data_IF_122195033041
#
_entry.id   IF_122195033041
#
_cell.length_a   1.000
_cell.length_b   1.000
_cell.length_c   1.000
_cell.angle_alpha   90.00
_cell.angle_beta   90.00
_cell.angle_gamma   90.00
#
_symmetry.space_group_name_H-M   'P 1'
#
loop_
_entity.id
_entity.type
_entity.pdbx_description
1 polymer ?
#
# COMPACT_ATOMS: atom_id res chain seq x y z
N UNK A 1 14.89 -5.35 -1.87
CA UNK A 1 15.31 -7.11 -2.25
C UNK A 1 15.14 -7.57 -3.53
N UNK A 2 15.40 -8.22 -3.96
CA UNK A 2 15.10 -9.08 -4.91
C UNK A 2 14.78 -10.27 -4.43
N UNK A 3 13.15 -10.77 -4.57
CA UNK A 3 12.64 -11.91 -4.88
C UNK A 3 13.93 -13.16 -5.13
N UNK A 4 13.69 -14.37 -3.90
CA UNK A 4 14.74 -15.99 -4.47
C UNK A 4 13.41 -16.66 -4.36
N UNK A 5 13.22 -17.33 -5.34
CA UNK A 5 12.02 -18.13 -5.74
C UNK A 5 12.55 -20.23 -4.64
N UNK A 6 13.73 -19.91 -4.72
CA UNK A 6 14.51 -20.87 -3.87
C UNK A 6 14.05 -20.86 -2.24
N UNK A 7 13.48 -19.77 -1.89
CA UNK A 7 13.05 -19.66 -0.65
C UNK A 7 11.65 -19.47 0.05
N UNK A 8 10.97 -19.60 0.79
CA UNK A 8 9.63 -19.78 1.44
C UNK A 8 9.21 -18.45 0.94
N UNK A 9 8.43 -17.78 0.17
CA UNK A 9 7.42 -16.89 0.49
C UNK A 9 6.24 -16.83 2.21
N UNK A 10 6.41 -15.76 2.36
CA UNK A 10 5.25 -15.47 3.56
C UNK A 10 4.59 -14.33 3.35
N UNK A 11 3.34 -14.50 3.56
CA UNK A 11 2.62 -13.51 3.36
C UNK A 11 1.90 -13.03 5.15
N UNK A 12 1.80 -11.63 5.01
CA UNK A 12 0.78 -10.61 6.28
C UNK A 12 -0.02 -9.95 5.69
N UNK A 13 -1.27 -10.27 5.97
CA UNK A 13 -2.08 -9.54 5.90
C UNK A 13 -3.06 -8.91 7.10
N UNK A 14 -3.62 -7.77 7.17
CA UNK A 14 -4.60 -7.04 7.94
C UNK A 14 -5.67 -5.86 7.36
N UNK A 15 -6.61 -5.98 8.25
CA UNK A 15 -7.65 -4.83 7.76
C UNK A 15 -8.02 -4.41 8.26
N UNK A 16 -8.18 -3.17 8.38
CA UNK A 16 -9.14 -1.84 9.23
C UNK A 16 -10.79 -1.42 8.74
N UNK A 17 -11.46 -0.46 9.65
CA UNK A 17 -12.46 0.39 8.91
C UNK A 17 -12.24 0.89 7.91
N UNK A 18 -11.43 1.55 7.53
CA UNK A 18 -10.56 2.38 6.53
C UNK A 18 -9.69 2.05 4.89
N UNK A 19 -8.81 0.62 5.76
CA UNK A 19 -8.19 0.05 4.31
C UNK A 19 -7.65 -1.56 5.26
N UNK A 20 -6.85 -1.61 3.64
CA UNK A 20 -6.39 -3.45 3.47
C UNK A 20 -4.98 -2.87 3.76
N UNK A 21 -4.34 -3.91 4.18
CA UNK A 21 -2.54 -3.85 4.03
C UNK A 21 -2.31 -5.32 4.12
N UNK A 22 -1.45 -5.48 3.16
CA UNK A 22 -0.49 -6.66 3.49
C UNK A 22 0.83 -6.42 2.83
N UNK A 23 1.62 -7.36 3.46
CA UNK A 23 3.52 -7.48 3.25
C UNK A 23 3.53 -9.31 2.78
N UNK A 24 4.49 -8.73 1.58
CA UNK A 24 5.17 -10.00 1.05
C UNK A 24 6.27 -9.81 1.62
N UNK A 25 6.98 -11.37 2.40
CA UNK A 25 8.21 -11.46 2.86
C UNK A 25 9.09 -12.75 2.41
N UNK A 26 9.89 -12.78 2.66
CA UNK A 26 11.10 -13.75 2.97
C UNK A 26 12.20 -13.93 4.09
N UNK A 27 12.01 -14.78 4.83
CA UNK A 27 13.26 -14.60 5.91
C UNK A 27 12.79 -13.57 6.87
N UNK A 28 11.42 -13.58 7.41
CA UNK A 28 11.07 -12.36 8.51
C UNK A 28 11.78 -11.26 7.45
N UNK A 29 12.14 -10.59 6.05
CA UNK A 29 12.12 -9.60 5.57
C UNK A 29 11.42 -9.31 4.20
N UNK A 30 10.96 -8.19 4.32
CA UNK A 30 10.09 -7.64 3.53
C UNK A 30 10.47 -7.51 2.06
N UNK A 31 9.71 -7.74 0.97
CA UNK A 31 9.87 -7.93 -0.63
C UNK A 31 9.21 -7.06 -1.12
N UNK A 32 7.95 -6.76 -0.70
CA UNK A 32 6.72 -5.85 -0.74
C UNK A 32 5.60 -5.59 -0.42
N UNK A 33 4.58 -4.45 -0.60
CA UNK A 33 3.38 -4.21 0.66
C UNK A 33 2.42 -3.48 -0.33
N UNK A 34 1.65 -3.85 -0.03
CA UNK A 34 0.25 -3.74 -0.54
C UNK A 34 -0.62 -2.99 0.46
N UNK A 35 -1.19 -2.00 0.09
CA UNK A 35 -2.41 -1.20 0.78
C UNK A 35 -3.40 -1.07 -0.44
N UNK A 36 -4.53 -0.69 0.14
CA UNK A 36 -5.91 -0.35 -0.13
C UNK A 36 -6.80 0.26 0.50
N UNK A 37 -7.39 1.52 -0.13
CA UNK A 37 -8.51 1.88 0.43
C UNK A 37 -9.60 1.13 0.62
N UNK A 38 -10.93 0.80 1.03
CA UNK A 38 -11.74 0.59 1.40
C UNK A 38 -13.16 1.32 1.03
N UNK A 39 -13.72 1.74 -0.04
CA UNK A 39 -14.49 2.43 -0.56
C UNK A 39 -16.21 1.79 -1.07
N UNK A 40 -16.68 2.49 -0.70
CA UNK A 40 -18.23 1.76 -1.11
C UNK A 40 -18.78 0.59 -0.39
N UNK A 41 -19.42 -0.30 -0.72
CA UNK A 41 -19.93 -1.39 0.05
C UNK A 41 -18.70 -2.32 0.23
N UNK A 42 -17.41 -2.44 0.43
CA UNK A 42 -16.51 -3.09 1.15
C UNK A 42 -16.24 -2.32 2.40
N UNK A 43 -16.60 -0.80 2.80
CA UNK A 43 -16.78 -0.11 4.24
C UNK A 43 -17.19 -0.66 4.71
N UNK A 44 -18.81 -1.45 4.52
CA UNK A 44 -19.96 -2.42 5.46
C UNK A 44 -19.68 -3.54 5.36
N UNK A 45 -18.37 -4.00 5.06
CA UNK A 45 -18.37 -5.81 5.29
C UNK A 45 -17.99 -5.97 7.27
N UNK A 46 -18.36 -7.06 7.45
CA UNK A 46 -18.03 -7.50 8.86
C UNK A 46 -16.06 -7.70 8.81
N UNK A 47 -15.47 -7.56 9.97
CA UNK A 47 -14.12 -7.65 9.92
C UNK A 47 -13.90 -8.58 9.58
N UNK A 48 -13.96 -10.02 9.63
CA UNK A 48 -14.01 -11.13 9.29
C UNK A 48 -13.79 -10.97 7.73
N UNK A 49 -15.05 -10.56 6.82
CA UNK A 49 -14.77 -10.30 5.53
C UNK A 49 -13.89 -9.23 4.90
N UNK A 50 -13.75 -8.32 5.69
CA UNK A 50 -12.47 -7.66 5.25
C UNK A 50 -10.88 -8.26 5.53
N UNK A 51 -10.99 -8.84 6.65
CA UNK A 51 -9.78 -9.70 6.56
C UNK A 51 -9.03 -10.83 5.54
N UNK A 52 -10.39 -11.41 5.14
CA UNK A 52 -10.68 -12.37 4.14
C UNK A 52 -10.50 -11.86 2.38
N UNK A 53 -10.81 -10.65 2.99
CA UNK A 53 -10.82 -9.24 1.57
C UNK A 53 -9.23 -8.89 1.34
N UNK A 54 -8.96 -8.43 2.32
CA UNK A 54 -7.26 -8.31 2.34
C UNK A 54 -6.05 -9.73 1.36
N UNK A 55 -6.45 -10.44 2.47
CA UNK A 55 -5.80 -11.97 2.07
C UNK A 55 -6.01 -12.02 0.27
N UNK A 56 -7.52 -12.10 -0.30
CA UNK A 56 -8.03 -12.32 -1.40
C UNK A 56 -7.10 -11.12 -2.36
N UNK A 57 -6.95 -9.95 -1.68
CA UNK A 57 -6.15 -8.66 -2.57
C UNK A 57 -4.56 -8.89 -2.87
N UNK A 58 -3.96 -9.66 -1.90
CA UNK A 58 -2.80 -10.11 -1.60
C UNK A 58 -2.26 -10.98 -2.61
N UNK A 59 -3.09 -11.88 -2.74
CA UNK A 59 -2.99 -13.46 -3.65
C UNK A 59 -3.39 -12.69 -4.86
N UNK A 60 -4.09 -12.03 -5.84
CA UNK A 60 -4.33 -11.60 -6.70
C UNK A 60 -3.13 -10.47 -7.24
N UNK A 61 -2.84 -9.66 -6.22
CA UNK A 61 -1.09 -9.00 -6.70
C UNK A 61 0.07 -9.68 -6.76
N UNK A 62 -0.13 -10.66 -5.85
CA UNK A 62 1.13 -11.48 -5.85
C UNK A 62 0.99 -12.90 -6.25
N UNK A 63 0.42 -12.51 -7.20
CA UNK A 63 -0.32 -14.52 -8.14
C UNK A 63 1.14 -15.06 -8.39
N UNK A 64 2.28 -14.20 -9.53
CA UNK A 64 3.13 -14.38 -10.02
C UNK A 64 4.12 -15.31 -9.02
N UNK A 65 4.27 -14.47 -7.73
CA UNK A 65 5.71 -15.27 -6.95
C UNK A 65 4.44 -16.36 -6.20
N UNK A 66 3.22 -16.36 -6.07
CA UNK A 66 2.67 -17.22 -5.24
C UNK A 66 2.31 -18.68 -5.68
N UNK A 67 1.63 -18.60 -6.91
CA UNK A 67 1.48 -20.06 -7.70
C UNK A 67 2.50 -21.13 -7.26
N UNK A 68 3.93 -20.71 -7.89
CA UNK A 68 4.54 -21.64 -8.27
C UNK A 68 5.04 -22.78 -6.85
N UNK A 69 4.84 -22.14 -5.93
CA UNK A 69 5.40 -22.98 -4.81
C UNK A 69 4.93 -22.70 -3.59
N UNK A 70 4.53 -24.01 -2.28
CA UNK A 70 4.35 -23.54 -1.19
C UNK A 70 4.67 -21.87 -0.07
N UNK A 71 3.72 -21.44 0.17
CA UNK A 71 4.04 -20.23 1.08
C UNK A 71 3.20 -20.28 2.52
N UNK A 72 3.50 -19.33 3.05
CA UNK A 72 2.84 -19.07 4.52
C UNK A 72 2.07 -18.15 4.09
N UNK A 73 0.74 -17.61 4.82
CA UNK A 73 0.22 -16.69 5.67
C UNK A 73 0.05 -17.29 6.68
N UNK A 74 0.45 -15.92 7.35
CA UNK A 74 0.43 -15.27 9.02
C UNK A 74 -0.72 -14.54 8.66
N UNK A 75 -1.17 -14.89 9.89
CA UNK A 75 -2.79 -13.97 10.16
C UNK A 75 -2.66 -14.32 12.15
N UNK A 76 -3.39 -13.35 12.07
CA UNK A 76 -4.25 -13.25 13.47
C UNK A 76 -5.32 -13.08 14.05
N UNK A 77 -6.11 -13.29 12.91
CA UNK A 77 -7.83 -13.92 12.93
C UNK A 77 -7.30 -15.29 13.01
N UNK A 78 -8.08 -16.12 13.82
CA UNK A 78 -8.37 -17.41 14.33
C UNK A 78 -9.43 -17.79 13.41
N UNK A 79 -10.43 -17.10 13.23
CA UNK A 79 -11.37 -17.75 11.96
C UNK A 79 -11.28 -17.89 10.10
N UNK A 80 -9.77 -17.22 10.31
CA UNK A 80 -9.25 -17.57 8.85
C UNK A 80 -8.44 -19.06 8.44
N UNK A 81 -8.36 -19.78 9.95
CA UNK A 81 -7.89 -20.94 9.64
C UNK A 81 -9.07 -22.06 9.32
N UNK A 82 -9.80 -21.80 9.82
CA UNK A 82 -11.53 -22.53 9.34
C UNK A 82 -11.97 -22.09 8.11
N UNK A 83 -11.16 -21.34 7.31
CA UNK A 83 -11.56 -21.23 5.90
C UNK A 83 -12.19 -22.10 4.99
N UNK A 84 -11.30 -23.68 5.21
CA UNK A 84 -11.84 -24.55 4.58
C UNK A 84 -13.01 -25.62 4.80
N UNK A 85 -13.64 -25.02 6.69
CA UNK A 85 -14.54 -25.91 7.35
C UNK A 85 -15.72 -25.05 7.22
N UNK A 86 -15.85 -23.55 5.97
CA UNK A 86 -17.20 -23.08 6.46
C UNK A 86 -18.16 -24.03 5.51
N UNK A 87 -19.47 -24.37 6.00
CA UNK A 87 -20.55 -25.00 5.59
C UNK A 87 -21.20 -24.20 4.43
N UNK A 88 -21.52 -22.71 4.68
CA UNK A 88 -22.22 -21.69 4.88
C UNK A 88 -21.89 -20.73 4.07
N UNK A 89 -21.63 -20.55 2.73
CA UNK A 89 -20.72 -19.50 2.13
C UNK A 89 -21.90 -18.96 1.05
N UNK A 90 -21.91 -17.86 1.45
CA UNK A 90 -22.61 -16.85 0.75
C UNK A 90 -21.51 -16.70 -0.41
N UNK A 91 -22.87 -16.71 -1.91
CA UNK A 91 -21.78 -16.23 -3.43
C UNK A 91 -20.86 -15.79 -3.43
N UNK A 92 -20.14 -14.68 -3.07
CA UNK A 92 -18.88 -13.91 -2.38
C UNK A 92 -17.87 -14.75 -1.79
N UNK A 93 -18.30 -15.20 -0.91
CA UNK A 93 -17.40 -15.91 -0.28
C UNK A 93 -16.87 -17.41 -0.84
N UNK A 94 -17.72 -18.14 -1.77
CA UNK A 94 -17.61 -19.26 -2.18
C UNK A 94 -16.52 -18.68 -3.21
N UNK A 95 -16.52 -17.85 -4.09
CA UNK A 95 -15.74 -17.52 -4.91
C UNK A 95 -14.12 -16.85 -4.34
N UNK A 96 -13.89 -16.47 -3.23
CA UNK A 96 -13.13 -16.04 -2.81
C UNK A 96 -12.31 -17.50 -2.37
N UNK A 97 -13.01 -18.18 -1.11
CA UNK A 97 -12.45 -19.61 -0.99
C UNK A 97 -11.69 -20.37 -1.96
N UNK A 98 -12.79 -20.68 -3.06
CA UNK A 98 -11.89 -21.22 -4.36
C UNK A 98 -11.03 -20.41 -4.95
N UNK A 99 -11.06 -19.27 -4.91
CA UNK A 99 -9.64 -18.60 -5.59
C UNK A 99 -9.15 -18.73 -4.66
N UNK A 100 -8.62 -18.62 -3.14
CA UNK A 100 -7.69 -18.89 -2.49
C UNK A 100 -7.07 -20.42 -1.95
N UNK A 101 -7.92 -21.17 -2.52
CA UNK A 101 -7.53 -22.58 -2.37
C UNK A 101 -7.38 -23.21 -3.60
N UNK A 102 -6.65 -22.37 -4.63
CA UNK A 102 -6.18 -22.75 -5.78
C UNK A 102 -4.93 -22.44 -5.71
N UNK A 103 -4.35 -21.83 -4.44
CA UNK A 103 -2.97 -21.03 -4.56
C UNK A 103 -2.55 -22.60 -3.41
N UNK A 104 -1.15 -23.24 -3.29
CA UNK A 104 -0.25 -23.70 -2.11
C UNK A 104 -0.01 -23.26 -0.90
N UNK A 105 -0.72 -23.56 -0.14
CA UNK A 105 -0.42 -22.75 0.73
C UNK A 105 -0.62 -22.95 2.43
N UNK A 106 0.12 -22.82 3.66
CA UNK A 106 -0.31 -23.36 5.22
C UNK A 106 -0.25 -21.90 6.00
N UNK A 107 -1.57 -22.05 6.41
CA UNK A 107 -1.80 -20.87 7.46
C UNK A 107 -1.16 -21.01 8.91
N UNK A 108 -0.16 -20.05 9.19
CA UNK A 108 0.16 -19.98 10.54
C UNK A 108 -0.51 -18.84 11.37
N UNK A 109 -1.28 -19.08 12.54
CA UNK A 109 -1.43 -18.14 13.45
C UNK A 109 0.26 -17.20 14.34
N UNK A 110 -0.31 -16.16 13.86
CA UNK A 110 0.65 -15.06 14.31
C UNK A 110 0.01 -13.75 14.95
N UNK A 111 0.07 -13.66 16.64
CA UNK A 111 -0.50 -13.11 17.52
C UNK A 111 -0.28 -11.23 17.02
N UNK A 112 -1.48 -11.00 16.86
CA UNK A 112 -1.60 -9.54 15.97
C UNK A 112 -0.75 -8.35 16.76
N UNK A 113 -0.58 -8.23 18.12
CA UNK A 113 0.41 -7.71 18.34
C UNK A 113 2.15 -7.67 17.66
N UNK A 114 2.49 -8.88 16.42
CA UNK A 114 3.88 -8.61 15.99
C UNK A 114 3.20 -8.54 14.16
N UNK A 115 1.87 -8.12 13.96
CA UNK A 115 1.36 -7.72 12.69
C UNK A 115 1.70 -6.27 12.53
N UNK A 116 2.51 -5.61 12.87
CA UNK A 116 2.60 -4.43 13.22
C UNK A 116 2.55 -3.51 12.01
N UNK A 117 3.08 -4.38 11.00
CA UNK A 117 3.48 -3.57 9.56
C UNK A 117 2.19 -3.77 8.70
N UNK A 118 1.63 -4.90 8.87
CA UNK A 118 0.38 -5.11 7.76
C UNK A 118 -0.69 -3.93 8.69
N UNK A 119 -1.47 -4.14 10.03
CA UNK A 119 -1.59 -2.96 10.81
C UNK A 119 -1.39 -1.51 10.40
N UNK A 120 0.33 -0.78 9.98
CA UNK A 120 -0.30 0.55 10.05
C UNK A 120 -0.35 0.44 8.32
N UNK A 121 -0.18 -0.41 8.00
CA UNK A 121 -0.43 -0.71 6.05
C UNK A 121 -1.97 -0.38 5.95
N UNK A 122 -2.55 -1.01 6.67
CA UNK A 122 -4.26 -1.13 6.63
C UNK A 122 -4.89 0.33 7.59
N UNK A 123 -4.12 0.82 8.76
CA UNK A 123 -4.73 2.43 9.77
C UNK A 123 -3.73 3.53 8.75
N UNK A 124 -2.89 3.05 8.23
CA UNK A 124 -1.85 4.84 7.84
C UNK A 124 -1.76 4.25 6.14
N UNK A 125 -2.87 4.74 5.16
CA UNK A 125 -2.09 4.57 3.79
C UNK A 125 -1.29 6.01 3.37
N UNK A 126 -1.03 6.78 4.59
CA UNK A 126 0.16 7.66 4.33
C UNK A 126 1.48 6.98 4.40
N UNK A 127 1.95 6.13 5.00
CA UNK A 127 3.16 5.41 4.93
C UNK A 127 4.12 4.49 3.82
N UNK A 128 3.40 4.66 2.34
CA UNK A 128 3.48 3.72 1.87
C UNK A 128 3.89 4.34 0.51
N UNK A 129 4.28 5.46 0.84
CA UNK A 129 5.51 6.08 -0.49
C UNK A 129 6.46 6.02 -0.18
N UNK A 130 6.74 5.82 0.67
CA UNK A 130 8.59 5.89 1.54
C UNK A 130 9.64 4.62 1.61
N UNK A 131 9.29 3.90 0.67
CA UNK A 131 10.01 2.67 0.41
C UNK A 131 9.23 1.38 -0.46
N UNK A 132 10.26 1.54 -2.21
CA UNK A 132 11.66 1.45 -1.76
C UNK A 132 11.65 1.64 -3.55
N UNK A 133 11.43 2.98 -4.29
CA UNK A 133 11.99 3.29 -5.44
C UNK A 133 13.60 4.03 -5.05
N UNK A 134 14.77 3.36 -5.02
CA UNK A 134 15.84 3.91 -5.33
C UNK A 134 15.66 4.44 -7.07
N UNK A 135 14.95 5.23 -7.22
CA UNK A 135 15.35 6.30 -7.83
C UNK A 135 16.36 7.88 -7.73
N UNK A 136 17.62 7.54 -8.56
CA UNK A 136 18.58 8.81 -8.29
C UNK A 136 17.63 9.80 -8.12
N UNK A 137 16.72 10.37 -8.19
CA UNK A 137 15.86 11.68 -7.54
C UNK A 137 15.59 12.34 -6.37
N UNK A 138 15.17 11.58 -5.58
CA UNK A 138 14.21 11.46 -4.54
C UNK A 138 15.41 12.44 -3.22
N UNK A 139 16.31 12.29 -2.73
CA UNK A 139 17.67 12.44 -2.40
C UNK A 139 17.57 14.05 -2.82
N UNK A 140 17.59 14.19 -4.07
CA UNK A 140 17.60 15.81 -4.64
C UNK A 140 16.13 16.69 -4.37
N UNK A 141 15.15 16.22 -4.20
CA UNK A 141 13.95 16.39 -4.10
C UNK A 141 14.26 17.30 -2.54
N UNK A 142 14.87 16.61 -1.61
CA UNK A 142 15.12 16.87 -0.38
C UNK A 142 15.84 18.58 -0.12
N UNK A 143 17.05 18.73 -1.33
CA UNK A 143 17.93 19.43 -1.31
C UNK A 143 17.13 20.67 -2.05
N UNK A 144 16.02 20.38 -3.09
CA UNK A 144 14.81 21.16 -3.64
C UNK A 144 14.34 22.24 -3.24
N UNK A 145 13.88 21.72 -2.15
CA UNK A 145 12.87 22.40 -1.25
C UNK A 145 13.41 23.92 -0.33
N UNK A 146 15.12 24.14 -0.31
CA UNK A 146 15.59 24.62 0.69
C UNK A 146 15.34 26.42 -0.41
N UNK A 147 15.33 26.37 -1.95
CA UNK A 147 15.08 27.34 -2.93
C UNK A 147 13.99 27.18 -3.38
N UNK A 148 12.77 27.00 -2.98
CA UNK A 148 11.67 26.16 -3.71
C UNK A 148 10.87 27.34 -3.37
N UNK A 149 9.90 28.30 -4.31
CA UNK A 149 9.10 29.26 -4.24
C UNK A 149 7.72 29.02 -3.47
N UNK A 150 6.94 27.44 -3.76
CA UNK A 150 5.73 27.20 -3.38
C UNK A 150 6.00 26.36 -2.01
N UNK A 151 7.32 25.71 -1.16
CA UNK A 151 7.02 25.12 -0.27
C UNK A 151 8.60 25.09 0.84
N UNK A 152 9.39 26.79 0.20
CA UNK A 152 10.60 26.71 0.85
C UNK A 152 10.40 27.36 1.94
N UNK A 153 9.51 28.23 2.72
CA UNK A 153 8.65 28.97 3.77
C UNK A 153 8.26 27.52 4.44
N UNK A 154 7.51 26.68 4.21
CA UNK A 154 6.52 25.75 4.57
C UNK A 154 7.96 24.67 5.83
N UNK A 155 8.99 24.24 4.18
CA UNK A 155 9.77 23.66 4.52
C UNK A 155 10.62 24.01 5.85
N UNK A 156 10.88 24.96 5.79
CA UNK A 156 12.15 25.78 7.14
C UNK A 156 10.80 26.06 8.41
N UNK A 157 9.38 26.45 8.36
CA UNK A 157 8.04 26.25 9.53
C UNK A 157 8.20 24.84 10.01
N UNK A 158 8.13 23.79 9.25
CA UNK A 158 8.24 22.17 9.44
C UNK A 158 9.42 21.94 10.22
N UNK A 159 10.60 22.50 10.28
CA UNK A 159 11.53 21.59 11.29
C UNK A 159 11.63 22.06 12.49
N UNK A 160 10.64 22.52 12.98
CA UNK A 160 10.69 23.75 14.33
C UNK A 160 9.49 22.62 14.94
N UNK A 161 8.48 22.08 14.43
CA UNK A 161 7.12 21.59 14.54
C UNK A 161 5.99 21.37 13.49
N UNK A 162 5.37 20.92 13.29
CA UNK A 162 4.11 20.58 12.15
C UNK A 162 3.40 21.65 11.65
N UNK A 163 3.28 22.22 10.61
CA UNK A 163 2.26 23.25 10.57
C UNK A 163 1.47 23.08 9.83
N UNK A 164 -0.13 23.60 10.21
CA UNK A 164 -1.33 23.06 9.69
C UNK A 164 -1.45 21.62 9.52
N UNK A 165 -1.39 21.56 7.97
CA UNK A 165 -1.74 20.30 7.55
C UNK A 165 -0.50 19.51 7.09
N UNK A 166 0.58 19.88 7.45
CA UNK A 166 1.59 19.12 7.20
C UNK A 166 2.60 18.56 7.94
N UNK A 167 3.19 17.65 7.75
CA UNK A 167 3.72 16.96 8.90
C UNK A 167 4.89 16.31 8.12
N UNK A 168 5.95 15.56 8.89
CA UNK A 168 7.35 15.27 8.25
C UNK A 168 7.87 13.91 8.58
N UNK A 169 8.12 13.15 7.34
CA UNK A 169 9.39 11.99 7.29
C UNK A 169 10.07 13.19 5.70
N UNK A 170 9.23 13.22 4.84
CA UNK A 170 9.32 14.14 3.41
C UNK A 170 7.78 15.21 3.83
N UNK A 171 7.96 15.99 3.06
CA UNK A 171 6.77 17.45 3.08
C UNK A 171 5.48 17.25 2.25
N UNK A 172 4.49 17.08 3.24
CA UNK A 172 3.28 16.56 2.69
C UNK A 172 1.75 17.43 3.31
N UNK A 173 1.15 17.68 1.97
CA UNK A 173 -0.49 18.08 2.42
C UNK A 173 -1.28 17.20 3.05
N UNK A 174 -1.77 17.10 4.08
CA UNK A 174 -2.77 15.88 4.42
C UNK A 174 -1.94 14.76 3.63
N UNK A 175 -2.29 13.99 2.28
CA UNK A 175 -2.20 12.91 1.67
C UNK A 175 -1.10 13.17 0.13
N UNK A 176 -0.75 14.39 0.07
CA UNK A 176 -0.03 14.74 -1.17
C UNK A 176 1.33 14.69 -0.65
N UNK A 177 1.98 14.91 -1.38
CA UNK A 177 3.59 15.21 -1.59
C UNK A 177 3.68 16.05 -1.90
N UNK A 178 4.58 16.81 -1.18
CA UNK A 178 4.99 18.50 -2.23
C UNK A 178 5.74 18.50 -3.04
N UNK A 179 6.20 18.19 -4.30
CA UNK A 179 7.14 18.25 -5.18
C UNK A 179 7.40 19.58 -5.38
N UNK A 180 8.87 20.18 -5.26
CA UNK A 180 9.62 21.27 -5.71
C UNK A 180 9.35 21.49 -6.85
N UNK A 181 10.11 22.71 -7.54
CA UNK A 181 9.47 23.20 -9.18
C UNK A 181 10.93 21.82 -9.59
N UNK A 182 11.10 21.39 -10.41
CA UNK A 182 12.50 20.67 -10.53
C UNK A 182 11.62 19.88 -11.84
N UNK A 183 12.71 19.89 -12.50
CA UNK A 183 12.59 18.74 -14.23
C UNK A 183 12.05 17.62 -13.22
N UNK A 184 12.00 16.66 -12.30
CA UNK A 184 11.26 15.17 -11.79
C UNK A 184 10.04 15.97 -11.69
N UNK A 185 9.34 17.01 -10.70
CA UNK A 185 8.17 17.72 -11.38
C UNK A 185 7.19 17.28 -12.92
N UNK A 186 8.29 17.85 -13.93
CA UNK A 186 7.46 18.48 -15.28
C UNK A 186 7.96 16.60 -15.73
N UNK A 187 8.62 16.05 -15.31
CA UNK A 187 8.84 14.30 -15.66
C UNK A 187 7.84 13.56 -15.27
N UNK A 188 7.27 14.01 -13.87
CA UNK A 188 6.36 13.24 -13.23
C UNK A 188 4.74 13.65 -14.03
N UNK A 189 4.61 14.74 -14.13
CA UNK A 189 3.42 15.35 -14.60
C UNK A 189 3.29 14.46 -16.13
N UNK A 190 4.34 14.86 -17.00
CA UNK A 190 4.34 13.97 -18.26
C UNK A 190 4.25 12.78 -18.45
N UNK A 191 4.15 11.68 -17.08
CA UNK A 191 4.04 10.57 -17.01
C UNK A 191 2.70 10.40 -16.72
N UNK A 192 2.38 11.15 -15.67
CA UNK A 192 0.64 10.88 -15.25
C UNK A 192 -0.09 11.72 -16.11
N UNK A 193 0.31 12.20 -17.36
CA UNK A 193 -0.84 13.13 -18.29
C UNK A 193 -0.34 12.29 -19.97
N UNK A 194 0.50 11.56 -20.21
CA UNK A 194 1.13 11.13 -21.56
C UNK A 194 0.45 9.58 -21.69
N UNK A 195 0.62 8.68 -20.61
CA UNK A 195 0.57 7.36 -21.03
C UNK A 195 -1.21 7.43 -21.39
N UNK A 196 -1.21 6.27 -22.70
CA UNK A 196 -2.63 6.18 -22.73
C UNK A 196 -3.97 5.33 -22.07
N UNK A 197 -3.61 5.85 -21.08
CA UNK A 197 -4.46 5.15 -19.88
C UNK A 197 -4.89 5.79 -18.52
N UNK A 198 -5.58 7.23 -19.40
CA UNK A 198 -5.76 8.25 -18.18
C UNK A 198 -7.07 9.02 -18.79
N UNK A 199 -8.12 9.53 -17.89
CA UNK A 199 -9.40 10.21 -17.97
C UNK A 199 -8.79 11.51 -17.50
N UNK A 200 -9.70 12.34 -19.01
CA UNK A 200 -9.19 13.98 -18.44
C UNK A 200 -9.29 14.79 -17.26
N UNK A 201 -8.12 14.89 -16.84
CA UNK A 201 -7.86 16.16 -16.14
C UNK A 201 -6.60 17.02 -16.54
N UNK A 202 -7.57 18.19 -16.68
CA UNK A 202 -6.12 19.15 -17.85
C UNK A 202 -5.08 19.97 -16.62
N UNK A 203 -3.84 19.59 -17.34
CA UNK A 203 -2.59 20.33 -16.43
C UNK A 203 -3.03 21.67 -15.71
N UNK A 204 -3.90 22.42 -16.02
CA UNK A 204 -3.83 23.69 -15.44
C UNK A 204 -4.67 23.01 -14.28
N UNK A 205 -5.44 21.61 -13.98
CA UNK A 205 -6.45 21.55 -12.62
C UNK A 205 -4.84 21.47 -11.95
N UNK A 206 -4.16 20.28 -12.33
CA UNK A 206 -2.69 19.47 -11.43
C UNK A 206 -2.13 20.78 -11.03
N UNK A 207 -1.80 21.98 -11.71
CA UNK A 207 -1.23 22.53 -11.20
C UNK A 207 -1.78 23.87 -10.35
N UNK A 208 -2.83 23.93 -10.50
CA UNK A 208 -3.55 24.31 -9.11
C UNK A 208 -3.80 23.78 -8.05
N UNK A 209 -4.01 22.28 -8.12
CA UNK A 209 -4.40 21.58 -7.23
C UNK A 209 -3.26 20.62 -7.14
N UNK A 210 -2.12 21.06 -6.31
CA UNK A 210 -0.97 20.30 -5.95
C UNK A 210 -1.03 18.40 -5.74
N UNK A 211 -0.02 17.62 -7.26
CA UNK A 211 0.05 16.71 -7.59
C UNK A 211 -1.17 15.51 -7.22
N UNK A 212 -1.88 15.60 -8.27
CA UNK A 212 -2.76 14.27 -8.08
C UNK A 212 -1.79 13.32 -8.60
N UNK A 213 -0.87 12.46 -8.61
CA UNK A 213 0.01 11.36 -8.84
C UNK A 213 -0.91 10.37 -7.91
N UNK A 214 -2.00 9.33 -8.03
CA UNK A 214 -2.38 8.45 -7.17
C UNK A 214 -1.05 7.19 -7.97
N UNK A 215 0.18 6.93 -7.20
CA UNK A 215 0.56 5.66 -7.35
C UNK A 215 0.34 4.89 -6.13
#
# INVERSE_FOLDING_TARGET
>A
MLPDFNKTFEVECDASGLGIGAVLMQEKKPIAYFSEKLSGATLNYPTYDKELYALVRALETWQHYLWPKEFVIHTDHESLKYLKAQHKLNKRHARWVEFTESFPYEIKYKQGKENVVADALSRRYTLITTMDVKYLGFEQIKAAYEGDFDFGEINKACEKHGEGKFYRSDLFRGNQLCIPRTSLRELLLREAHGGGLMAHFGVAKTLRGRLDVEI
#
